data_IF_117164117000
#
_entry.id   IF_117164117000
#
_cell.length_a   1.000
_cell.length_b   1.000
_cell.length_c   1.000
_cell.angle_alpha   90.00
_cell.angle_beta   90.00
_cell.angle_gamma   90.00
#
_symmetry.space_group_name_H-M   'P 1'
#
loop_
_entity.id
_entity.type
_entity.pdbx_description
1 polymer ?
#
# COMPACT_ATOMS: atom_id res chain seq x y z
N UNK A 1 -11.62 -9.60 -8.79
CA UNK A 1 -12.99 -8.84 -7.97
C UNK A 1 -13.33 -7.53 -9.11
N UNK A 2 -14.32 -7.18 -9.63
CA UNK A 2 -14.56 -5.47 -10.30
C UNK A 2 -14.71 -4.57 -9.23
N UNK A 3 -14.27 -4.99 -7.89
CA UNK A 3 -13.90 -3.82 -6.60
C UNK A 3 -12.24 -3.44 -7.26
N UNK A 4 -11.79 -4.20 -7.78
CA UNK A 4 -10.36 -3.40 -7.58
C UNK A 4 -10.31 -2.54 -8.62
N UNK A 5 -11.22 -2.58 -9.58
CA UNK A 5 -11.29 -1.82 -10.86
C UNK A 5 -12.01 -0.73 -10.58
N UNK A 6 -12.81 -0.52 -9.30
CA UNK A 6 -13.44 1.17 -9.39
C UNK A 6 -12.91 2.05 -9.76
N UNK A 7 -13.69 3.32 -10.04
CA UNK A 7 -13.04 4.19 -10.48
C UNK A 7 -12.44 4.95 -9.15
N UNK A 8 -13.49 4.67 -8.42
CA UNK A 8 -13.10 5.30 -7.08
C UNK A 8 -11.67 4.39 -6.25
N UNK A 9 -10.51 5.27 -5.95
CA UNK A 9 -9.44 4.92 -5.63
C UNK A 9 -9.51 4.16 -4.24
N UNK A 10 -9.78 5.03 -3.22
CA UNK A 10 -10.07 4.36 -2.05
C UNK A 10 -10.96 2.90 -1.95
N UNK A 11 -12.07 2.45 -2.70
CA UNK A 11 -12.70 1.29 -3.17
C UNK A 11 -11.68 0.01 -3.38
N UNK A 12 -10.67 0.55 -4.71
CA UNK A 12 -10.09 -0.04 -5.43
C UNK A 12 -8.65 -0.59 -3.96
N UNK A 13 -8.47 0.33 -3.59
CA UNK A 13 -7.28 0.07 -2.15
C UNK A 13 -7.72 -0.94 -1.20
N UNK A 14 -9.42 -0.61 -0.85
CA UNK A 14 -9.73 -1.67 0.44
C UNK A 14 -9.91 -3.03 -0.87
N UNK A 15 -10.77 -3.19 -1.57
CA UNK A 15 -10.76 -4.39 -2.22
C UNK A 15 -9.22 -5.17 -2.36
N UNK A 16 -8.42 -4.58 -3.21
CA UNK A 16 -7.03 -5.54 -2.91
C UNK A 16 -6.23 -5.48 -1.38
N UNK A 17 -6.87 -4.84 -0.53
CA UNK A 17 -6.03 -5.00 0.72
C UNK A 17 -7.28 -6.59 1.26
N UNK A 18 -8.75 -6.43 0.60
CA UNK A 18 -9.10 -8.03 1.19
C UNK A 18 -9.06 -9.22 0.56
N UNK A 19 -8.72 -8.73 -0.86
CA UNK A 19 -8.04 -9.77 -1.41
C UNK A 19 -6.80 -10.61 -1.04
N UNK A 20 -5.96 -9.43 -0.60
CA UNK A 20 -4.35 -10.42 -0.08
C UNK A 20 -4.73 -11.10 1.07
N UNK A 21 -6.03 -10.54 2.12
CA UNK A 21 -6.15 -11.24 3.43
C UNK A 21 -6.53 -12.70 3.16
N UNK A 22 -7.24 -12.67 1.86
CA UNK A 22 -7.72 -14.19 1.63
C UNK A 22 -6.62 -15.06 0.49
N UNK A 23 -5.14 -14.28 0.53
CA UNK A 23 -4.46 -15.21 -0.43
C UNK A 23 -3.84 -14.75 -1.39
N UNK A 24 -4.75 -13.91 -2.04
CA UNK A 24 -4.40 -13.30 -3.69
C UNK A 24 -3.38 -11.99 -3.46
N UNK A 25 -1.87 -12.55 -3.18
CA UNK A 25 -0.89 -11.50 -2.92
C UNK A 25 -0.54 -10.84 -4.24
N UNK A 26 -1.07 -11.36 -5.67
CA UNK A 26 -0.99 -10.43 -6.49
C UNK A 26 -1.42 -9.06 -6.98
N UNK A 27 -2.23 -9.10 -5.68
CA UNK A 27 -3.11 -7.65 -5.61
C UNK A 27 -2.60 -6.38 -4.88
N UNK A 28 -1.50 -7.21 -4.31
CA UNK A 28 -0.36 -6.58 -3.39
C UNK A 28 0.30 -5.10 -4.33
N UNK A 29 0.13 -5.42 -5.55
CA UNK A 29 0.97 -4.73 -6.45
C UNK A 29 0.13 -3.60 -6.57
N UNK A 30 -1.42 -3.48 -6.58
CA UNK A 30 -2.18 -2.56 -6.66
C UNK A 30 -1.92 -1.57 -5.90
N UNK A 31 -1.92 -2.26 -4.69
CA UNK A 31 -1.72 -1.06 -3.08
C UNK A 31 -0.40 -0.37 -3.31
N UNK A 32 0.48 -0.84 -3.90
CA UNK A 32 2.36 -0.54 -4.22
C UNK A 32 1.91 0.66 -4.64
N UNK A 33 1.08 0.55 -5.76
CA UNK A 33 0.91 1.62 -7.65
C UNK A 33 0.19 3.15 -6.55
N UNK A 34 -1.23 2.37 -5.57
CA UNK A 34 -1.16 3.81 -4.83
C UNK A 34 -0.74 4.67 -3.41
N UNK A 35 0.61 3.97 -3.43
CA UNK A 35 0.91 5.04 -2.49
C UNK A 35 1.52 6.25 -3.40
N UNK A 36 1.84 6.25 -4.42
CA UNK A 36 1.80 7.20 -5.16
C UNK A 36 1.00 8.29 -5.39
N UNK A 37 -0.78 7.72 -5.37
CA UNK A 37 -1.83 8.39 -5.84
C UNK A 37 -1.57 9.61 -5.48
N UNK A 38 -2.23 11.00 -6.09
CA UNK A 38 -2.06 12.31 -5.46
C UNK A 38 -2.98 13.08 -4.85
N UNK A 39 -4.04 12.10 -4.43
CA UNK A 39 -4.81 12.00 -3.28
C UNK A 39 -3.94 11.72 -2.11
N UNK A 40 -3.56 12.33 -0.75
CA UNK A 40 -3.32 11.94 0.20
C UNK A 40 -4.08 11.10 0.75
N UNK A 41 -5.33 10.88 1.39
CA UNK A 41 -5.86 9.88 1.54
C UNK A 41 -5.65 8.39 1.13
N UNK A 42 -6.05 8.83 -0.11
CA UNK A 42 -5.61 7.11 -0.87
C UNK A 42 -4.06 6.71 -0.31
N UNK A 43 -3.50 7.46 -1.23
CA UNK A 43 -1.93 6.63 -0.71
C UNK A 43 -1.59 6.15 1.25
N UNK A 44 -2.50 7.43 1.89
CA UNK A 44 -2.06 7.23 2.97
C UNK A 44 -2.67 5.42 3.33
N UNK A 45 -4.47 5.14 2.52
CA UNK A 45 -4.89 3.84 2.89
C UNK A 45 -4.06 2.80 2.15
N UNK A 46 -3.25 2.83 1.14
CA UNK A 46 -2.57 2.31 0.77
C UNK A 46 -1.66 2.01 1.56
N UNK A 47 -0.41 2.79 1.97
CA UNK A 47 0.43 2.86 3.20
C UNK A 47 -0.10 1.43 4.40
N UNK A 48 -1.43 2.12 4.91
CA UNK A 48 -1.46 1.29 6.23
C UNK A 48 -2.08 0.06 5.69
N UNK A 49 -2.38 -0.16 4.26
CA UNK A 49 -3.38 -1.78 4.24
C UNK A 49 -2.06 -2.54 4.00
N UNK A 50 -0.77 -2.10 3.62
CA UNK A 50 0.33 -3.25 3.52
C UNK A 50 0.84 -3.17 4.96
N UNK A 51 1.01 -2.06 5.64
CA UNK A 51 1.09 -2.02 7.22
C UNK A 51 0.43 -3.49 7.79
N UNK A 52 -0.93 -3.67 7.62
CA UNK A 52 -1.80 -4.30 8.57
C UNK A 52 -1.27 -5.76 7.92
N UNK A 53 -1.07 -5.81 5.91
CA UNK A 53 -1.04 -6.98 5.74
C UNK A 53 0.27 -7.30 5.90
N UNK A 54 1.23 -7.14 6.79
CA UNK A 54 2.71 -7.52 7.10
C UNK A 54 3.85 -7.86 6.01
N UNK A 55 4.54 -8.84 6.15
CA UNK A 55 5.54 -9.39 5.57
C UNK A 55 4.97 -9.60 3.95
N UNK A 56 3.48 -9.82 3.64
CA UNK A 56 3.13 -10.29 2.41
C UNK A 56 3.78 -8.87 1.58
N UNK A 57 4.16 -7.50 2.11
CA UNK A 57 4.63 -6.34 1.16
C UNK A 57 6.37 -6.56 1.36
N UNK A 58 6.57 -7.20 1.86
CA UNK A 58 7.93 -7.50 1.92
C UNK A 58 8.77 -7.80 0.29
N UNK A 59 8.42 -8.32 -0.68
CA UNK A 59 8.61 -8.09 -1.86
C UNK A 59 8.39 -7.36 -2.43
N UNK A 60 7.98 -6.07 -2.08
CA UNK A 60 7.48 -4.86 -2.92
C UNK A 60 8.55 -3.81 -1.83
N UNK A 61 9.37 -4.09 -0.59
CA UNK A 61 10.65 -2.85 -0.23
C UNK A 61 10.79 -1.96 -0.86
N UNK A 62 11.06 -2.22 -1.97
CA UNK A 62 12.05 -1.11 -2.71
C UNK A 62 11.30 -0.04 -3.12
N UNK A 63 9.84 -0.71 -3.76
CA UNK A 63 9.05 0.63 -4.16
C UNK A 63 8.28 1.15 -2.76
N UNK A 64 7.88 0.47 -1.59
CA UNK A 64 7.42 1.33 -1.11
C UNK A 64 8.27 1.81 0.09
N UNK A 65 10.10 2.00 0.24
CA UNK A 65 10.95 2.35 0.28
C UNK A 65 11.21 3.74 0.05
N UNK A 66 10.79 4.46 -1.61
CA UNK A 66 10.22 5.30 -1.87
C UNK A 66 9.51 6.28 -1.47
N UNK A 67 8.31 5.66 -0.66
CA UNK A 67 7.47 6.93 0.24
C UNK A 67 8.02 7.09 1.13
N UNK A 68 9.58 6.97 1.64
CA UNK A 68 10.41 7.66 2.82
C UNK A 68 10.35 8.95 2.12
N UNK A 69 10.58 9.49 0.57
CA UNK A 69 11.22 10.80 0.09
C UNK A 69 9.60 11.56 0.54
N UNK A 70 8.42 10.85 0.49
CA UNK A 70 7.55 11.76 0.45
C UNK A 70 7.30 12.84 0.97
N UNK A 71 6.40 13.98 0.65
CA UNK A 71 6.32 15.32 1.36
C UNK A 71 5.19 15.11 2.36
N UNK A 72 4.88 13.78 2.75
CA UNK A 72 4.07 14.18 3.85
C UNK A 72 4.61 13.22 4.44
N UNK A 73 4.30 13.77 6.01
CA UNK A 73 5.44 12.81 7.29
C UNK A 73 4.53 11.77 7.67
N UNK A 74 2.86 11.42 7.38
CA UNK A 74 2.71 10.56 7.63
C UNK A 74 3.15 9.02 6.76
N UNK A 75 3.13 9.79 5.62
CA UNK A 75 3.52 8.61 4.63
C UNK A 75 5.42 8.34 4.76
N UNK A 76 5.77 9.32 5.19
CA UNK A 76 7.09 8.82 5.27
C UNK A 76 7.76 8.34 6.80
N UNK A 77 6.93 8.19 7.49
CA UNK A 77 6.77 7.39 9.08
C UNK A 77 6.05 6.06 8.49
N UNK A 78 4.92 5.63 8.11
CA UNK A 78 4.75 4.62 7.55
C UNK A 78 6.12 3.58 6.82
N UNK A 79 6.24 4.40 5.79
CA UNK A 79 7.13 3.71 5.09
C UNK A 79 8.55 3.23 6.04
N UNK A 80 9.06 4.14 6.62
CA UNK A 80 10.30 4.52 7.02
C UNK A 80 10.30 2.93 8.26
N UNK A 81 9.33 2.77 8.96
CA UNK A 81 8.69 1.27 10.18
C UNK A 81 8.69 0.11 9.24
N UNK A 82 7.87 0.30 8.65
CA UNK A 82 8.26 -0.86 7.06
C UNK A 82 9.52 -1.32 7.27
N UNK A 83 10.07 -0.62 6.18
CA UNK A 83 11.16 -0.94 5.43
C UNK A 83 12.34 -1.19 6.87
N UNK A 84 12.44 -0.68 7.96
CA UNK A 84 13.13 -0.79 9.02
C UNK A 84 12.70 -2.32 9.34
N UNK A 85 11.74 -2.51 9.31
CA UNK A 85 11.02 -3.89 10.00
C UNK A 85 11.60 -5.27 9.21
N UNK A 86 11.83 -5.22 7.93
CA UNK A 86 11.77 -5.94 6.78
C UNK A 86 13.64 -5.96 6.21
N UNK A 87 14.37 -5.86 7.27
CA UNK A 87 16.09 -5.89 6.91
C UNK A 87 16.44 -7.17 6.96
#
# INVERSE_FOLDING_TARGET
>A
LKLTADSVPAVRVAAAQALCKFGDLSQMKLLVEHIKDPNLLVGMFALRAIEELGDAGKAHRTAISAAQKSKYEFSRRIARRLTGKWR
#
